data_IF_476653995615
#
_entry.id   IF_476653995615
#
_cell.length_a   1.000
_cell.length_b   1.000
_cell.length_c   1.000
_cell.angle_alpha   90.00
_cell.angle_beta   90.00
_cell.angle_gamma   90.00
#
_symmetry.space_group_name_H-M   'P 1'
#
loop_
_entity.id
_entity.type
_entity.pdbx_description
1 polymer ?
#
# COMPACT_ATOMS: atom_id res chain seq x y z
N UNK A 1 -13.48 -1.46 -1.22
CA UNK A 1 -11.92 -1.25 -1.05
C UNK A 1 -11.09 -2.37 -1.08
N UNK A 2 -10.91 -3.42 -0.25
CA UNK A 2 -10.18 -4.25 -0.48
C UNK A 2 -8.98 -4.72 -2.12
N UNK A 3 -9.24 -4.66 -2.91
CA UNK A 3 -8.18 -4.45 -4.00
C UNK A 3 -7.94 -3.12 -4.14
N UNK A 4 -8.96 -1.91 -4.11
CA UNK A 4 -7.94 -0.65 -3.90
C UNK A 4 -6.56 -0.83 -3.03
N UNK A 5 -7.03 -1.37 -1.59
CA UNK A 5 -6.12 -1.31 -0.83
C UNK A 5 -4.74 -2.06 -1.21
N UNK A 6 -4.93 -3.28 -1.94
CA UNK A 6 -4.04 -4.15 -2.18
C UNK A 6 -2.91 -3.55 -2.99
N UNK A 7 -3.79 -2.77 -4.54
CA UNK A 7 -3.10 -1.97 -5.52
C UNK A 7 -2.60 -0.96 -5.18
N UNK A 8 -3.15 -0.15 -3.92
CA UNK A 8 -2.11 0.67 -3.07
C UNK A 8 -0.74 0.09 -2.41
N UNK A 9 -1.24 -1.05 -1.85
CA UNK A 9 -0.18 -1.87 -0.81
C UNK A 9 0.95 -2.33 -1.79
N UNK A 10 0.89 -2.81 -3.28
CA UNK A 10 1.81 -3.29 -3.72
C UNK A 10 2.45 -1.71 -4.77
N UNK A 11 2.00 -0.90 -4.20
CA UNK A 11 2.86 0.54 -5.06
C UNK A 11 3.97 0.76 -3.83
N UNK A 12 3.19 0.66 -2.27
CA UNK A 12 4.44 0.56 -1.52
C UNK A 12 5.28 -0.27 -1.51
N UNK A 13 5.49 -1.89 -1.86
CA UNK A 13 6.28 -2.53 -2.03
C UNK A 13 7.20 -2.08 -3.39
N UNK A 14 6.92 -1.93 -4.47
CA UNK A 14 7.17 -1.16 -5.46
C UNK A 14 8.02 -0.25 -5.20
N UNK A 15 7.53 1.10 -4.54
CA UNK A 15 8.79 1.89 -4.11
C UNK A 15 9.70 1.37 -3.31
N UNK A 16 9.48 0.79 -2.56
CA UNK A 16 10.71 0.30 -1.56
C UNK A 16 11.72 -0.36 -2.66
N UNK A 17 11.19 -1.54 -3.29
CA UNK A 17 11.80 -2.37 -4.35
C UNK A 17 12.48 -1.73 -5.49
N UNK A 18 12.34 -0.21 -5.85
CA UNK A 18 13.50 0.50 -6.42
C UNK A 18 13.61 1.06 -5.76
N UNK A 19 14.02 1.72 -4.22
CA UNK A 19 15.09 2.22 -3.63
C UNK A 19 16.14 1.61 -3.21
N UNK A 20 15.59 0.37 -3.28
CA UNK A 20 16.89 -0.93 -2.41
C UNK A 20 17.29 -1.38 -4.37
N UNK A 21 16.71 -1.50 -4.94
CA UNK A 21 17.57 -1.70 -6.45
C UNK A 21 18.69 0.03 -6.72
N UNK A 22 18.08 0.94 -5.82
CA UNK A 22 18.97 1.83 -7.04
C UNK A 22 20.17 1.88 -6.34
N UNK A 23 20.02 1.56 -4.70
CA UNK A 23 21.16 1.28 -3.64
C UNK A 23 21.59 -0.05 -4.17
N UNK A 24 22.04 -1.01 -4.71
CA UNK A 24 22.69 -1.98 -5.20
C UNK A 24 23.40 -1.41 -6.77
N UNK A 25 22.69 -0.56 -7.24
CA UNK A 25 22.98 -0.14 -8.41
C UNK A 25 24.41 1.12 -8.26
N UNK A 26 24.43 1.86 -6.89
CA UNK A 26 24.95 2.54 -6.18
C UNK A 26 26.55 1.61 -5.53
N UNK A 27 26.04 0.57 -5.13
CA UNK A 27 27.10 -0.30 -4.77
C UNK A 27 27.92 -0.86 -5.45
N UNK A 28 27.04 -1.27 -6.53
CA UNK A 28 28.04 -1.97 -7.94
C UNK A 28 28.80 -0.65 -8.88
N UNK A 29 28.64 0.30 -8.46
CA UNK A 29 29.40 1.84 -9.01
C UNK A 29 30.66 1.85 -8.26
N UNK A 30 30.67 1.63 -7.00
CA UNK A 30 32.07 1.24 -5.83
C UNK A 30 32.78 0.67 -6.34
N UNK A 31 32.28 -0.80 -6.37
CA UNK A 31 33.00 -1.91 -7.11
C UNK A 31 33.78 -2.03 -7.88
N UNK A 32 32.89 -1.27 -8.73
CA UNK A 32 33.51 -1.21 -10.09
C UNK A 32 34.65 -0.36 -10.30
N UNK A 33 34.42 1.16 -9.55
CA UNK A 33 35.12 1.96 -8.67
C UNK A 33 36.53 1.27 -8.68
N UNK A 34 36.87 0.59 -7.12
CA UNK A 34 37.45 -0.29 -6.59
C UNK A 34 38.14 -1.04 -7.08
N UNK A 35 38.00 -2.08 -8.41
CA UNK A 35 38.10 -2.77 -9.34
C UNK A 35 38.97 -1.52 -10.69
N UNK A 36 39.40 -0.57 -10.31
CA UNK A 36 40.21 0.60 -11.43
C UNK A 36 39.23 0.30 -12.66
N UNK A 37 38.28 0.21 -12.61
CA UNK A 37 36.68 0.27 -14.03
C UNK A 37 36.36 1.22 -13.90
N UNK A 38 37.09 2.89 -13.63
CA UNK A 38 36.58 4.20 -13.78
C UNK A 38 35.49 4.63 -14.61
N UNK A 39 35.74 4.19 -16.08
CA UNK A 39 34.77 4.34 -16.78
C UNK A 39 33.45 3.95 -16.63
N UNK A 40 33.51 2.86 -16.79
CA UNK A 40 32.48 1.78 -16.32
C UNK A 40 31.58 2.42 -15.05
N UNK A 41 32.22 2.87 -13.82
CA UNK A 41 31.37 3.38 -13.18
C UNK A 41 31.00 4.37 -13.55
N UNK A 42 32.10 5.78 -14.08
CA UNK A 42 30.99 6.52 -14.41
C UNK A 42 30.10 6.52 -15.30
N UNK A 43 30.01 5.53 -16.44
CA UNK A 43 28.85 5.75 -17.20
C UNK A 43 27.42 5.16 -16.54
N UNK A 44 27.55 4.27 -15.78
CA UNK A 44 27.11 3.27 -14.68
C UNK A 44 26.07 4.53 -13.66
N UNK A 45 26.81 5.38 -12.56
CA UNK A 45 26.74 6.08 -12.15
C UNK A 45 25.81 7.30 -12.74
N UNK A 46 26.30 8.05 -14.29
CA UNK A 46 25.50 8.76 -14.93
C UNK A 46 24.36 8.07 -15.54
N UNK A 47 24.24 6.89 -16.26
CA UNK A 47 23.07 6.57 -16.82
C UNK A 47 21.92 5.79 -16.13
N UNK A 48 22.32 5.63 -14.88
CA UNK A 48 21.05 4.43 -13.94
C UNK A 48 20.91 5.03 -12.31
N UNK A 49 22.21 5.90 -11.53
CA UNK A 49 21.92 5.98 -10.08
C UNK A 49 20.55 6.97 -10.16
N UNK A 50 19.91 6.97 -9.58
CA UNK A 50 18.58 8.10 -9.28
C UNK A 50 17.93 8.00 -10.36
N UNK A 51 18.36 7.46 -11.43
CA UNK A 51 17.13 6.89 -12.69
C UNK A 51 15.56 7.14 -12.45
N UNK A 52 14.27 7.51 -13.21
CA UNK A 52 13.71 7.48 -12.99
C UNK A 52 12.57 6.47 -13.25
N UNK A 53 11.70 6.01 -12.99
CA UNK A 53 10.87 4.60 -13.00
C UNK A 53 10.26 5.00 -14.58
N UNK A 54 9.63 5.90 -14.08
CA UNK A 54 8.50 6.56 -14.93
C UNK A 54 8.55 8.24 -15.73
N UNK A 55 8.29 8.72 -16.71
CA UNK A 55 8.42 10.39 -17.06
C UNK A 55 8.37 11.12 -16.11
N UNK A 56 8.99 11.75 -14.90
CA UNK A 56 9.20 13.25 -14.26
C UNK A 56 8.18 12.29 -12.90
N UNK A 57 8.50 10.98 -12.55
CA UNK A 57 8.06 10.71 -11.33
C UNK A 57 9.30 9.71 -10.45
N UNK A 58 9.67 10.24 -9.90
CA UNK A 58 9.95 9.30 -8.55
C UNK A 58 8.75 8.06 -8.10
N UNK A 59 9.43 6.91 -7.49
CA UNK A 59 8.85 5.76 -7.37
C UNK A 59 7.82 6.13 -6.02
N UNK A 60 8.58 7.11 -5.04
CA UNK A 60 7.47 7.59 -3.78
C UNK A 60 6.15 8.50 -4.59
N UNK A 61 6.28 9.31 -5.64
CA UNK A 61 5.30 10.02 -6.18
C UNK A 61 4.69 9.08 -6.83
N UNK A 62 4.86 8.32 -7.61
CA UNK A 62 3.67 6.83 -8.02
C UNK A 62 2.50 6.84 -6.51
N UNK A 63 3.18 6.33 -5.62
CA UNK A 63 2.08 6.08 -4.91
C UNK A 63 1.61 7.82 -4.78
N UNK A 64 1.70 9.02 -4.02
CA UNK A 64 1.54 10.03 -3.50
C UNK A 64 0.34 10.22 -4.63
N UNK A 65 0.57 10.44 -6.22
CA UNK A 65 -0.42 10.28 -7.13
C UNK A 65 -1.98 9.45 -7.36
N UNK A 66 -1.45 8.38 -7.06
CA UNK A 66 -2.53 7.32 -6.50
C UNK A 66 -3.31 7.32 -5.75
N UNK A 67 -2.22 7.96 -4.81
CA UNK A 67 -3.39 8.04 -3.39
C UNK A 67 -4.24 9.20 -3.57
N UNK A 68 -3.98 10.52 -4.14
CA UNK A 68 -4.59 11.89 -4.62
C UNK A 68 -5.61 11.66 -5.87
N UNK A 69 -5.37 10.89 -6.79
CA UNK A 69 -5.96 10.84 -7.60
C UNK A 69 -7.17 9.62 -7.76
N UNK A 70 -6.78 8.29 -6.89
CA UNK A 70 -7.73 7.44 -7.27
C UNK A 70 -8.13 7.30 -5.77
N UNK A 71 -7.25 6.45 -4.75
CA UNK A 71 -7.15 6.21 -3.85
C UNK A 71 -8.53 6.65 -2.69
N UNK A 72 -7.80 8.36 -2.74
CA UNK A 72 -8.90 9.05 -1.70
C UNK A 72 -10.05 9.11 -2.56
N UNK A 73 -10.67 9.15 -3.38
CA UNK A 73 -11.73 9.48 -4.27
C UNK A 73 -12.81 8.09 -4.06
N UNK A 74 -12.06 7.09 -4.61
CA UNK A 74 -12.78 5.95 -3.96
C UNK A 74 -13.50 5.57 -2.45
N UNK A 75 -12.36 6.07 -1.76
CA UNK A 75 -12.56 5.63 -0.15
C UNK A 75 -13.84 7.12 0.50
N UNK A 76 -13.96 8.38 -0.45
CA UNK A 76 -14.92 8.90 -0.05
C UNK A 76 -16.23 8.59 -0.76
N UNK A 77 -16.60 8.21 -1.58
CA UNK A 77 -17.73 7.60 -2.60
C UNK A 77 -18.31 6.85 -1.84
N UNK A 78 -17.07 5.71 -1.37
CA UNK A 78 -17.42 4.57 -0.72
C UNK A 78 -18.17 4.69 0.91
N UNK A 79 -17.17 5.73 1.88
CA UNK A 79 -18.37 6.41 3.23
C UNK A 79 -19.33 7.49 3.28
N UNK A 80 -18.91 8.32 2.14
CA UNK A 80 -20.29 8.65 1.39
C UNK A 80 -21.75 7.79 1.11
N UNK A 81 -21.94 6.99 0.75
CA UNK A 81 -22.78 5.82 0.22
C UNK A 81 -23.34 4.83 1.72
N UNK A 82 -22.29 4.77 2.43
CA UNK A 82 -22.18 3.76 3.54
C UNK A 82 -22.70 5.15 4.77
N UNK A 83 -22.43 6.58 4.91
CA UNK A 83 -23.46 6.94 5.00
C UNK A 83 -24.96 7.61 5.40
N UNK A 84 -24.78 7.24 3.71
CA UNK A 84 -26.41 7.55 2.99
C UNK A 84 -27.57 6.44 3.56
N UNK A 85 -26.81 5.14 3.24
CA UNK A 85 -27.46 3.99 2.85
C UNK A 85 -27.85 3.42 3.97
N UNK A 86 -26.46 3.54 5.26
CA UNK A 86 -26.75 3.15 6.51
C UNK A 86 -26.08 3.18 8.06
N UNK A 87 -26.62 4.97 7.60
CA UNK A 87 -26.40 6.21 8.62
C UNK A 87 -24.67 5.59 9.13
N UNK A 88 -23.61 5.33 8.27
CA UNK A 88 -22.26 5.13 8.64
C UNK A 88 -22.39 4.36 9.47
N UNK A 89 -23.17 3.20 10.06
CA UNK A 89 -22.51 2.24 10.72
C UNK A 89 -21.95 1.31 9.68
N UNK A 90 -20.39 0.64 10.47
CA UNK A 90 -19.85 -0.42 9.76
C UNK A 90 -20.13 -1.76 9.69
N UNK A 91 -19.75 -2.77 9.16
CA UNK A 91 -20.22 -3.58 9.31
C UNK A 91 -21.70 -4.54 9.69
N UNK A 92 -22.42 -3.92 8.95
CA UNK A 92 -23.70 -4.35 9.04
C UNK A 92 -24.16 -5.31 8.58
N UNK A 93 -23.92 -5.87 7.36
CA UNK A 93 -23.91 -7.19 6.84
C UNK A 93 -23.30 -8.36 7.37
N UNK A 94 -22.08 -7.97 7.72
CA UNK A 94 -21.63 -9.23 8.45
C UNK A 94 -22.11 -9.39 10.62
N UNK A 95 -22.40 -8.58 10.96
CA UNK A 95 -23.28 -8.18 11.79
C UNK A 95 -24.44 -8.74 11.78
N UNK A 96 -25.49 -8.46 11.17
CA UNK A 96 -26.29 -9.55 10.24
C UNK A 96 -26.43 -10.67 9.95
N UNK A 97 -25.13 -11.08 9.19
CA UNK A 97 -24.65 -12.45 9.12
C UNK A 97 -24.28 -13.69 10.43
N UNK A 98 -23.70 -12.51 11.31
CA UNK A 98 -23.21 -13.35 12.39
C UNK A 98 -24.81 -13.45 13.52
N UNK A 99 -25.74 -12.24 13.65
CA UNK A 99 -27.01 -12.52 14.04
C UNK A 99 -27.74 -13.45 13.33
N UNK A 100 -27.41 -14.30 12.31
CA UNK A 100 -28.59 -15.17 11.77
C UNK A 100 -27.67 -16.60 11.92
N UNK A 101 -26.60 -16.70 12.23
CA UNK A 101 -25.43 -17.83 12.63
C UNK A 101 -25.50 -18.25 13.64
N UNK A 102 -25.36 -17.04 15.19
CA UNK A 102 -25.00 -17.50 16.28
C UNK A 102 -26.07 -18.48 17.07
N UNK A 103 -25.26 -19.17 17.49
CA UNK A 103 -26.57 -19.40 18.59
C UNK A 103 -26.62 -18.59 20.26
N UNK A 104 -27.94 -18.86 19.77
CA UNK A 104 -29.00 -17.70 21.00
C UNK A 104 -28.31 -18.76 22.71
N UNK A 105 -27.59 -17.46 23.26
CA UNK A 105 -27.34 -18.01 24.72
C UNK A 105 -26.31 -18.81 24.50
N UNK A 106 -25.48 -19.02 24.23
CA UNK A 106 -24.19 -19.96 24.34
C UNK A 106 -23.07 -18.78 24.31
N UNK A 107 -22.24 -19.31 25.34
CA UNK A 107 -20.82 -18.63 25.36
C UNK A 107 -20.16 -18.57 24.12
N UNK A 108 -19.56 -17.16 23.92
CA UNK A 108 -18.41 -17.11 22.62
C UNK A 108 -19.51 -16.99 21.10
N UNK A 109 -20.78 -16.65 21.49
CA UNK A 109 -21.52 -16.94 20.37
C UNK A 109 -22.49 -15.24 20.13
N UNK A 110 -21.31 -14.51 21.07
CA UNK A 110 -22.43 -12.85 21.37
C UNK A 110 -22.54 -12.15 19.90
N UNK A 111 -23.13 -11.50 19.61
CA UNK A 111 -24.15 -10.65 18.47
C UNK A 111 -22.83 -9.29 18.14
N UNK A 112 -22.33 -9.07 19.23
CA UNK A 112 -21.18 -7.83 19.30
C UNK A 112 -19.50 -8.85 19.83
N UNK A 113 -18.62 -8.11 19.80
CA UNK A 113 -17.55 -8.25 20.77
C UNK A 113 -17.67 -7.37 21.99
N UNK A 114 -17.85 -8.51 23.01
CA UNK A 114 -17.88 -7.71 24.42
C UNK A 114 -16.31 -7.75 24.68
N UNK A 115 -16.17 -6.43 25.01
CA UNK A 115 -14.41 -5.83 25.91
C UNK A 115 -14.60 -6.94 26.80
N UNK A 116 -13.52 -7.59 26.19
CA UNK A 116 -12.93 -8.24 27.83
C UNK A 116 -11.90 -7.53 28.31
N UNK A 117 -12.63 -7.23 29.40
CA UNK A 117 -11.87 -6.51 30.72
C UNK A 117 -11.11 -8.13 30.69
N UNK A 118 -9.84 -7.79 30.67
CA UNK A 118 -8.40 -8.81 30.95
C UNK A 118 -8.01 -9.22 32.93
#
# INVERSE_FOLDING_TARGET
MEWVERARGHLYDFHQMMGHADGLIGDAVEALHDADHHELAARINTELVGRNAIEGRWSFQIVEEFDAIYWSAVRTAAEDLRNDLVGGRHHVFESEMKERRRTHGARHHEQRPTDVDG
#
